data_IF_368517928928
#
_entry.id   IF_368517928928
#
_cell.length_a   1.000
_cell.length_b   1.000
_cell.length_c   1.000
_cell.angle_alpha   90.00
_cell.angle_beta   90.00
_cell.angle_gamma   90.00
#
_symmetry.space_group_name_H-M   'P 1'
#
loop_
_entity.id
_entity.type
_entity.pdbx_description
1 polymer ?
#
# COMPACT_ATOMS: atom_id res chain seq x y z
N UNK A 1 -11.86 70.85 35.63
CA UNK A 1 -12.99 70.58 34.58
C UNK A 1 -12.33 69.31 34.62
N UNK A 2 -13.37 68.03 34.31
CA UNK A 2 -13.05 66.23 34.53
C UNK A 2 -13.93 66.49 32.95
N UNK A 3 -13.51 65.45 32.07
CA UNK A 3 -14.09 65.57 31.07
C UNK A 3 -14.62 64.17 30.88
N UNK A 4 -15.70 63.31 30.91
CA UNK A 4 -16.53 61.96 31.40
C UNK A 4 -16.68 62.06 29.76
N UNK A 5 -15.85 60.29 29.96
CA UNK A 5 -15.40 59.77 28.71
C UNK A 5 -16.78 58.98 28.13
N UNK A 6 -17.52 59.55 27.11
CA UNK A 6 -18.42 58.79 26.66
C UNK A 6 -18.37 57.19 26.35
N UNK A 7 -18.67 56.29 26.86
CA UNK A 7 -18.73 54.87 26.96
C UNK A 7 -20.22 54.44 25.71
N UNK A 8 -19.65 54.77 24.67
CA UNK A 8 -20.63 53.95 23.91
C UNK A 8 -20.15 52.92 23.18
N UNK A 9 -19.10 51.54 24.11
CA UNK A 9 -18.94 50.70 23.16
C UNK A 9 -19.57 49.21 23.24
N UNK A 10 -20.28 49.47 23.65
CA UNK A 10 -21.19 47.75 24.31
C UNK A 10 -21.80 47.47 22.88
N UNK A 11 -22.59 47.78 21.84
CA UNK A 11 -22.91 47.79 21.03
C UNK A 11 -22.47 47.39 19.62
N UNK A 12 -21.31 48.09 19.34
CA UNK A 12 -20.53 47.67 18.14
C UNK A 12 -19.82 46.43 18.66
N UNK A 13 -19.28 46.04 19.55
CA UNK A 13 -18.19 45.66 20.02
C UNK A 13 -19.49 43.78 19.85
N UNK A 14 -20.44 43.96 20.54
CA UNK A 14 -21.16 42.78 20.32
C UNK A 14 -21.35 42.66 19.03
N UNK A 15 -21.83 43.39 18.04
CA UNK A 15 -21.90 43.06 16.47
C UNK A 15 -20.66 42.34 16.50
N UNK A 16 -19.73 42.76 16.33
CA UNK A 16 -17.98 42.35 16.01
C UNK A 16 -18.06 40.95 16.32
N UNK A 17 -18.30 40.84 17.64
CA UNK A 17 -18.17 39.36 18.31
C UNK A 17 -18.81 38.36 17.37
N UNK A 18 -20.43 38.79 16.85
CA UNK A 18 -21.49 37.86 16.19
C UNK A 18 -21.24 37.72 15.06
N UNK A 19 -20.56 38.91 14.53
CA UNK A 19 -20.13 38.84 13.05
C UNK A 19 -19.16 38.24 12.96
N UNK A 20 -18.15 37.91 13.46
CA UNK A 20 -16.57 36.89 13.75
C UNK A 20 -17.43 35.78 14.07
N UNK A 21 -17.70 35.56 15.34
CA UNK A 21 -18.35 34.03 15.39
C UNK A 21 -19.65 33.68 14.03
N UNK A 22 -20.25 34.31 13.33
CA UNK A 22 -21.31 34.09 12.44
C UNK A 22 -20.32 33.56 11.46
N UNK A 23 -19.25 34.36 10.54
CA UNK A 23 -17.95 34.23 10.08
C UNK A 23 -17.08 32.81 9.64
N UNK A 24 -16.53 32.51 11.19
CA UNK A 24 -16.13 31.49 11.65
C UNK A 24 -17.28 30.00 11.46
N UNK A 25 -18.15 29.98 12.06
CA UNK A 25 -18.95 29.45 11.62
C UNK A 25 -19.33 28.48 10.43
N UNK A 26 -19.49 29.83 9.50
CA UNK A 26 -19.78 29.63 7.86
C UNK A 26 -18.40 28.86 7.60
N UNK A 27 -16.96 29.81 7.90
CA UNK A 27 -15.95 28.55 7.30
C UNK A 27 -15.34 27.60 7.88
N UNK A 28 -15.93 27.19 9.38
CA UNK A 28 -16.14 25.89 9.54
C UNK A 28 -17.45 24.76 9.06
N UNK A 29 -18.72 25.55 8.21
CA UNK A 29 -19.41 24.39 7.70
C UNK A 29 -18.76 24.36 6.57
N UNK A 30 -18.10 25.11 5.66
CA UNK A 30 -17.49 24.66 4.42
C UNK A 30 -16.47 24.36 4.41
N UNK A 31 -15.89 24.17 5.65
CA UNK A 31 -14.46 23.41 5.84
C UNK A 31 -15.13 22.02 6.60
N UNK A 32 -15.76 21.91 7.29
CA UNK A 32 -16.18 20.80 8.02
C UNK A 32 -17.61 20.27 7.48
N UNK A 33 -18.25 20.54 6.95
CA UNK A 33 -19.53 19.83 6.11
C UNK A 33 -19.30 18.41 4.98
N UNK A 34 -19.42 17.67 5.81
CA UNK A 34 -19.35 16.10 4.72
C UNK A 34 -18.32 16.20 4.11
N UNK A 35 -17.15 16.96 3.24
CA UNK A 35 -16.82 17.03 2.03
C UNK A 35 -15.62 17.55 2.29
N UNK A 36 -14.67 18.22 3.74
CA UNK A 36 -14.17 19.05 3.66
C UNK A 36 -12.60 18.38 2.92
N UNK A 37 -11.66 19.47 2.18
CA UNK A 37 -10.51 19.28 1.93
C UNK A 37 -9.80 18.12 2.17
N UNK A 38 -9.68 18.28 4.22
CA UNK A 38 -8.89 17.25 4.62
C UNK A 38 -9.58 15.77 4.58
N UNK A 39 -10.72 15.41 4.28
CA UNK A 39 -11.46 14.27 4.21
C UNK A 39 -11.17 13.54 2.47
N UNK A 40 -11.09 14.51 1.43
CA UNK A 40 -10.29 14.39 0.21
C UNK A 40 -8.95 13.90 -0.27
N UNK A 41 -7.99 14.52 0.84
CA UNK A 41 -6.23 13.97 0.92
C UNK A 41 -6.53 12.68 1.93
N UNK A 42 -7.45 12.56 2.96
CA UNK A 42 -7.57 11.44 3.72
C UNK A 42 -7.70 10.06 2.12
N UNK A 43 -8.90 10.29 2.05
CA UNK A 43 -9.40 9.58 0.48
C UNK A 43 -8.16 9.22 -0.75
N UNK A 44 -7.48 10.28 -1.08
CA UNK A 44 -6.30 9.97 -2.12
C UNK A 44 -5.23 9.71 -1.28
N UNK A 45 -4.94 9.67 -0.23
CA UNK A 45 -3.77 8.70 0.46
C UNK A 45 -4.24 7.58 0.50
N UNK A 46 -5.43 7.29 0.94
CA UNK A 46 -6.23 5.79 0.99
C UNK A 46 -6.41 5.07 -0.13
N UNK A 47 -6.46 5.48 -1.59
CA UNK A 47 -6.26 5.18 -2.52
C UNK A 47 -5.25 5.03 -3.30
N UNK A 48 -4.17 5.53 -2.58
CA UNK A 48 -3.10 5.55 -3.36
C UNK A 48 -2.00 4.53 -2.64
N UNK A 49 -2.44 4.19 -1.28
CA UNK A 49 -1.89 2.64 -0.62
C UNK A 49 -2.71 1.61 -0.77
N UNK A 50 -3.98 1.16 -0.85
CA UNK A 50 -4.74 0.34 -1.12
C UNK A 50 -4.20 0.34 -3.00
N UNK A 51 -3.55 1.12 -4.09
CA UNK A 51 -3.21 0.97 -5.07
C UNK A 51 -1.84 0.56 -5.09
N UNK A 52 -1.07 0.61 -4.38
CA UNK A 52 0.54 -0.09 -4.27
C UNK A 52 0.35 -1.32 -3.56
N UNK A 53 -0.52 -1.39 -2.83
CA UNK A 53 -0.89 -2.64 -2.55
C UNK A 53 -1.32 -3.89 -3.39
N UNK A 54 -2.13 -3.36 -4.31
CA UNK A 54 -2.61 -3.91 -5.62
C UNK A 54 -1.44 -4.37 -6.55
N UNK A 55 -0.86 -3.63 -6.63
CA UNK A 55 0.30 -3.81 -7.37
C UNK A 55 1.44 -4.37 -7.04
N UNK A 56 1.81 -4.24 -5.67
CA UNK A 56 2.84 -5.29 -5.44
C UNK A 56 1.98 -6.65 -5.23
N UNK A 57 0.97 -6.96 -5.31
CA UNK A 57 0.57 -8.67 -5.14
C UNK A 57 0.60 -8.76 -6.67
N UNK A 58 -0.05 -8.26 -7.32
CA UNK A 58 0.20 -7.91 -8.82
C UNK A 58 1.26 -8.99 -9.37
N UNK A 59 2.51 -8.18 -9.11
CA UNK A 59 3.88 -8.22 -9.23
C UNK A 59 3.95 -9.68 -8.89
N UNK A 60 3.48 -10.15 -7.88
CA UNK A 60 4.21 -11.18 -6.89
C UNK A 60 3.66 -12.42 -8.13
N UNK A 61 1.94 -12.61 -8.01
CA UNK A 61 1.19 -13.56 -9.27
C UNK A 61 2.08 -13.62 -10.75
N UNK A 62 2.27 -12.36 -10.94
CA UNK A 62 3.02 -12.53 -12.44
C UNK A 62 4.54 -13.24 -12.40
N UNK A 63 5.23 -13.10 -11.50
CA UNK A 63 6.53 -13.24 -10.91
C UNK A 63 6.24 -14.79 -10.99
N UNK A 64 5.15 -15.42 -10.45
CA UNK A 64 4.76 -16.64 -9.95
C UNK A 64 4.21 -17.55 -11.08
N UNK A 65 3.10 -16.57 -12.13
CA UNK A 65 2.59 -16.90 -12.97
C UNK A 65 4.13 -17.93 -14.21
N UNK A 66 4.76 -16.37 -13.93
CA UNK A 66 6.12 -16.36 -15.37
C UNK A 66 7.13 -18.15 -14.86
N UNK A 67 7.10 -18.04 -13.42
CA UNK A 67 7.78 -19.43 -13.15
C UNK A 67 7.11 -20.42 -13.55
N UNK A 68 6.08 -20.54 -13.55
CA UNK A 68 4.94 -22.04 -13.30
C UNK A 68 5.13 -22.13 -14.76
N UNK A 69 4.87 -21.12 -15.96
CA UNK A 69 5.27 -21.32 -17.28
C UNK A 69 6.40 -21.99 -17.79
N UNK A 70 7.42 -20.83 -17.00
CA UNK A 70 9.06 -21.95 -17.59
C UNK A 70 9.28 -22.94 -16.87
N UNK A 71 8.40 -23.79 -15.62
CA UNK A 71 8.56 -24.94 -15.51
C UNK A 71 7.53 -25.62 -16.06
N UNK A 72 6.67 -25.35 -16.85
CA UNK A 72 5.93 -26.68 -17.34
C UNK A 72 6.18 -26.64 -19.05
N UNK A 73 7.02 -25.54 -19.60
CA UNK A 73 7.47 -25.21 -21.16
C UNK A 73 9.08 -25.38 -21.63
N UNK A 74 10.27 -25.09 -20.30
CA UNK A 74 11.08 -24.70 -20.38
C UNK A 74 12.05 -26.45 -20.25
N UNK A 75 12.32 -27.25 -20.69
CA UNK A 75 13.21 -28.26 -20.69
C UNK A 75 14.63 -28.19 -19.81
N UNK A 76 15.03 -27.26 -19.87
CA UNK A 76 16.43 -27.18 -19.04
C UNK A 76 16.17 -26.84 -17.70
N UNK A 77 14.84 -26.11 -17.75
CA UNK A 77 14.67 -25.88 -16.21
C UNK A 77 13.97 -27.30 -15.46
N UNK A 78 13.43 -27.74 -15.96
CA UNK A 78 12.65 -29.08 -15.92
C UNK A 78 13.36 -30.03 -15.78
N UNK A 79 14.80 -30.48 -16.42
CA UNK A 79 15.74 -31.15 -16.17
C UNK A 79 17.07 -31.02 -15.10
N UNK A 80 16.91 -29.91 -14.66
CA UNK A 80 17.79 -29.06 -13.52
C UNK A 80 16.68 -29.43 -12.42
N UNK A 81 15.86 -29.06 -12.40
CA UNK A 81 14.96 -29.15 -11.22
C UNK A 81 14.97 -31.07 -11.31
N UNK A 82 14.86 -32.09 -12.06
CA UNK A 82 14.66 -33.46 -12.06
C UNK A 82 15.98 -33.86 -11.32
N UNK A 83 16.74 -33.39 -11.99
CA UNK A 83 18.16 -33.72 -10.90
C UNK A 83 18.69 -33.03 -9.88
N UNK A 84 18.63 -31.70 -9.92
CA UNK A 84 18.90 -31.15 -8.63
C UNK A 84 17.79 -32.12 -6.93
N UNK A 85 16.29 -31.55 -7.84
CA UNK A 85 15.27 -31.41 -6.39
C UNK A 85 15.19 -33.45 -5.99
N UNK A 86 15.48 -33.76 -7.70
CA UNK A 86 14.74 -35.07 -7.19
C UNK A 86 15.74 -36.38 -7.60
N UNK A 87 16.83 -35.60 -7.83
CA UNK A 87 18.13 -37.46 -7.87
C UNK A 87 17.76 -37.94 -9.52
N UNK A 88 16.82 -37.17 -10.42
CA UNK A 88 16.10 -38.51 -11.51
C UNK A 88 17.28 -38.36 -12.27
N UNK A 89 17.39 -38.98 -13.12
CA UNK A 89 18.20 -39.04 -14.10
C UNK A 89 17.48 -39.78 -15.39
N UNK A 90 18.37 -39.37 -16.85
CA UNK A 90 17.48 -39.70 -18.17
C UNK A 90 17.02 -40.72 -18.15
N UNK A 91 16.16 -41.26 -18.09
CA UNK A 91 15.85 -43.15 -17.65
C UNK A 91 16.88 -43.76 -18.44
N UNK A 92 16.87 -43.49 -19.80
CA UNK A 92 17.17 -44.74 -20.75
C UNK A 92 18.67 -44.26 -21.17
N UNK A 93 19.29 -43.33 -21.00
CA UNK A 93 20.53 -42.53 -21.80
C UNK A 93 21.31 -42.24 -20.76
N UNK A 94 20.98 -42.54 -19.45
CA UNK A 94 22.15 -42.15 -18.27
C UNK A 94 22.57 -43.61 -17.66
N UNK A 95 23.53 -43.97 -17.28
CA UNK A 95 23.91 -45.14 -15.80
C UNK A 95 24.40 -44.64 -14.70
N UNK A 96 24.10 -44.52 -13.76
CA UNK A 96 24.28 -44.09 -12.63
C UNK A 96 25.24 -45.34 -11.74
N UNK A 97 26.49 -44.98 -11.70
CA UNK A 97 27.46 -45.46 -10.74
C UNK A 97 27.18 -45.10 -9.44
N UNK A 98 26.51 -46.17 -8.34
CA UNK A 98 27.04 -45.94 -7.18
C UNK A 98 27.96 -46.84 -6.86
N UNK A 99 29.11 -46.21 -6.05
CA UNK A 99 30.45 -46.58 -5.39
C UNK A 99 29.83 -46.99 -3.67
N UNK A 100 29.40 -48.23 -3.87
CA UNK A 100 29.29 -48.37 -2.79
C UNK A 100 30.34 -48.70 -1.96
N UNK A 101 30.77 -48.58 -0.66
CA UNK A 101 32.07 -49.03 0.13
C UNK A 101 31.89 -50.69 0.23
N UNK A 102 32.45 -51.25 0.55
CA UNK A 102 32.51 -52.49 0.25
C UNK A 102 32.69 -52.79 2.11
N UNK A 103 31.44 -53.37 2.51
CA UNK A 103 30.82 -53.40 3.87
C UNK A 103 31.54 -55.35 4.16
N UNK A 104 32.43 -55.13 3.61
CA UNK A 104 33.65 -56.75 3.81
C UNK A 104 34.02 -56.31 5.16
N UNK A 105 33.75 -56.57 6.28
CA UNK A 105 34.44 -56.57 7.61
C UNK A 105 33.34 -56.85 8.72
#
# INVERSE_FOLDING_TARGET
>A
MVARKKSGGGWGTKRFLIAAGAIGALWFAIEGGEYGTRDLMRQKQRKARLQSAIDSAQHVVDSLSRYKHRLETDPVLQERIAREEFGMVRGTKEILYRIAEDSAK
#
